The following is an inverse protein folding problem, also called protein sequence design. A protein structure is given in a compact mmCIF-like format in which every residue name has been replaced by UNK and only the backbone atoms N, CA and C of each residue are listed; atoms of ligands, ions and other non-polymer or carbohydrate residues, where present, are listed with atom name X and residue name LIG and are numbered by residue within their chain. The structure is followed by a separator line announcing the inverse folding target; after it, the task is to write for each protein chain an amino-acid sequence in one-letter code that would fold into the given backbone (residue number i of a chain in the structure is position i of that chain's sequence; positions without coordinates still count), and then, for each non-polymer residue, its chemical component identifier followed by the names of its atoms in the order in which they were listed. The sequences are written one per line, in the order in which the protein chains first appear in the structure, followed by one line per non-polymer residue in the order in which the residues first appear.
data_IF_708224921580
#
_entry.id   IF_708224921580
#
_cell.length_a   1.000
_cell.length_b   1.000
_cell.length_c   1.000
_cell.angle_alpha   90.00
_cell.angle_beta   90.00
_cell.angle_gamma   90.00
#
_symmetry.space_group_name_H-M   'P 1'
#
loop_
_entity.id
_entity.type
_entity.pdbx_description
1 polymer ?
#
# COMPACT_ATOMS: atom_id res chain seq x y z
N UNK A 1 50.93 -24.71 -3.53
CA UNK A 1 49.56 -24.15 -3.85
C UNK A 1 49.11 -22.76 -2.99
N UNK A 2 49.28 -21.75 -3.69
CA UNK A 2 49.12 -20.42 -3.30
C UNK A 2 47.47 -19.83 -3.38
N UNK A 3 47.37 -19.78 -1.96
CA UNK A 3 46.06 -19.04 -1.55
C UNK A 3 46.10 -17.54 -1.72
N UNK A 4 45.10 -17.03 -2.89
CA UNK A 4 45.12 -15.41 -2.82
C UNK A 4 44.47 -14.81 -1.57
N UNK A 5 45.15 -14.17 -0.96
CA UNK A 5 45.14 -13.66 0.16
C UNK A 5 43.82 -12.48 -0.34
N UNK A 6 42.78 -12.25 0.15
CA UNK A 6 41.64 -11.67 -0.17
C UNK A 6 42.14 -10.43 0.61
N UNK A 7 42.37 -9.65 -0.11
CA UNK A 7 42.35 -7.74 -0.05
C UNK A 7 41.07 -7.64 1.09
N UNK A 8 41.37 -7.23 2.80
CA UNK A 8 40.02 -6.97 3.20
C UNK A 8 40.04 -5.56 2.88
N UNK A 9 39.00 -5.28 1.74
CA UNK A 9 38.68 -3.40 1.61
C UNK A 9 38.04 -2.96 3.15
N UNK A 10 38.94 -2.42 3.95
CA UNK A 10 39.29 -1.48 4.98
C UNK A 10 37.94 -1.28 4.35
N UNK A 11 36.78 -1.42 5.60
CA UNK A 11 35.60 -0.53 5.51
C UNK A 11 35.91 1.35 6.01
N UNK A 12 36.10 1.79 5.33
CA UNK A 12 35.79 3.14 5.31
C UNK A 12 35.16 3.35 6.56
N UNK A 13 36.20 4.33 7.60
CA UNK A 13 35.41 4.91 8.89
C UNK A 13 34.05 5.01 8.80
N UNK A 14 33.51 4.88 9.18
CA UNK A 14 31.83 5.35 9.87
C UNK A 14 31.59 6.82 9.84
N UNK A 15 31.56 7.46 8.60
CA UNK A 15 31.37 9.22 8.89
C UNK A 15 30.24 9.03 9.87
N UNK A 16 30.38 9.89 10.83
CA UNK A 16 29.24 10.10 12.41
C UNK A 16 27.85 10.07 11.44
N UNK A 17 26.90 9.41 11.80
CA UNK A 17 25.45 9.56 10.82
C UNK A 17 25.16 11.08 10.92
N UNK A 18 25.06 11.36 9.61
CA UNK A 18 24.83 12.65 9.34
C UNK A 18 23.09 12.65 10.09
N UNK A 19 23.12 13.90 11.20
CA UNK A 19 21.94 13.55 12.15
C UNK A 19 21.05 14.02 11.58
N UNK A 20 19.74 12.24 10.95
CA UNK A 20 19.28 12.67 10.21
C UNK A 20 17.98 13.69 10.13
N UNK A 21 17.54 14.08 9.27
CA UNK A 21 16.84 15.89 9.64
C UNK A 21 15.44 14.81 10.45
N UNK A 22 15.17 15.65 11.05
CA UNK A 22 14.03 15.29 11.80
C UNK A 22 12.55 15.50 11.38
N UNK A 23 12.04 14.88 11.69
CA UNK A 23 10.12 15.35 10.90
C UNK A 23 9.13 15.08 12.18
N UNK A 24 7.85 15.93 12.63
CA UNK A 24 7.27 15.29 13.07
C UNK A 24 5.94 14.84 12.25
N UNK A 25 5.93 13.52 13.01
CA UNK A 25 4.55 12.79 12.40
C UNK A 25 3.40 13.38 12.63
N UNK A 26 3.08 13.57 10.92
CA UNK A 26 1.40 14.34 11.32
C UNK A 26 0.02 13.43 11.58
N UNK A 27 0.60 12.78 12.21
CA UNK A 27 -0.74 11.67 13.37
C UNK A 27 -0.54 11.72 14.71
N UNK A 28 0.71 11.59 15.11
CA UNK A 28 0.77 11.19 16.72
C UNK A 28 1.95 12.55 17.46
N UNK A 29 2.06 13.52 16.40
CA UNK A 29 3.20 15.05 16.69
C UNK A 29 4.54 14.14 16.86
N UNK A 30 4.61 12.55 16.91
CA UNK A 30 6.43 12.23 18.10
C UNK A 30 7.26 12.72 16.63
N UNK A 31 8.65 13.04 16.85
CA UNK A 31 9.53 13.73 16.60
C UNK A 31 10.35 12.56 15.94
N UNK A 32 10.38 12.21 14.61
CA UNK A 32 11.32 10.63 14.30
C UNK A 32 12.54 11.06 13.16
N UNK A 33 13.93 10.40 13.29
CA UNK A 33 14.96 10.46 12.21
C UNK A 33 14.67 9.59 10.83
N UNK A 34 15.19 10.31 10.01
CA UNK A 34 15.70 9.61 8.85
C UNK A 34 14.59 9.62 7.76
N UNK A 35 14.24 11.19 7.72
CA UNK A 35 13.58 11.58 6.27
C UNK A 35 14.24 12.29 5.33
N UNK A 36 14.13 12.08 4.10
CA UNK A 36 15.11 12.76 3.42
C UNK A 36 14.07 14.06 2.92
N UNK A 37 14.43 15.39 3.53
CA UNK A 37 13.11 16.46 2.99
C UNK A 37 13.39 16.63 1.23
N UNK A 38 12.11 16.62 0.61
CA UNK A 38 11.93 17.15 -0.68
C UNK A 38 12.27 18.75 -0.62
N UNK A 39 12.76 19.25 -1.77
CA UNK A 39 12.52 20.84 -1.41
C UNK A 39 11.17 21.57 -1.70
N UNK A 40 9.72 20.69 -1.90
CA UNK A 40 8.65 20.91 -2.05
C UNK A 40 7.77 20.64 -0.39
N UNK A 41 7.36 21.67 0.49
CA UNK A 41 7.43 21.62 1.93
C UNK A 41 6.01 20.96 2.09
N UNK A 42 5.35 20.21 1.45
CA UNK A 42 3.90 19.46 1.63
C UNK A 42 3.93 18.39 2.03
N UNK A 43 4.99 17.43 2.35
CA UNK A 43 5.14 15.81 2.63
C UNK A 43 4.13 15.66 3.97
N UNK A 44 3.17 14.74 4.22
CA UNK A 44 2.94 14.48 5.43
C UNK A 44 3.32 13.30 6.14
N UNK A 45 4.93 13.56 6.72
CA UNK A 45 4.89 12.45 7.36
C UNK A 45 4.45 11.62 8.05
N UNK A 46 4.53 10.57 8.40
CA UNK A 46 4.59 9.87 9.01
C UNK A 46 5.73 8.72 9.67
N UNK A 47 5.76 8.65 11.24
CA UNK A 47 6.63 7.93 12.52
C UNK A 47 6.14 6.10 11.60
N UNK A 48 7.72 5.40 11.41
CA UNK A 48 7.36 3.78 11.44
C UNK A 48 5.97 3.27 12.23
N UNK A 49 5.56 3.73 13.29
CA UNK A 49 3.98 3.56 13.91
C UNK A 49 2.75 3.45 13.51
N UNK A 50 2.84 5.06 13.31
CA UNK A 50 1.77 5.73 12.40
C UNK A 50 1.66 5.15 10.99
N UNK A 51 2.42 4.58 10.61
CA UNK A 51 2.94 4.22 8.85
C UNK A 51 2.47 2.23 8.99
N UNK A 52 2.75 2.26 10.22
CA UNK A 52 2.24 0.30 10.04
C UNK A 52 0.98 0.80 10.11
N UNK A 53 0.36 1.13 11.30
CA UNK A 53 -1.39 1.24 11.61
C UNK A 53 -1.67 1.99 10.47
N UNK A 54 -0.93 2.72 9.56
CA UNK A 54 -2.35 2.71 8.37
C UNK A 54 -2.01 1.68 7.19
N UNK A 55 -0.98 1.39 7.35
CA UNK A 55 -1.00 0.07 6.33
C UNK A 55 -1.69 -1.11 6.38
N UNK A 56 -1.80 -0.91 7.93
CA UNK A 56 -2.73 -2.55 8.60
C UNK A 56 -4.09 -2.44 8.44
N UNK A 57 -4.58 -1.18 9.03
CA UNK A 57 -6.28 -0.72 8.59
C UNK A 57 -6.01 -0.76 6.91
N UNK A 58 -5.24 -0.24 5.83
CA UNK A 58 -5.56 0.05 4.60
C UNK A 58 -5.25 -1.70 4.45
N UNK A 59 -5.03 -2.52 4.70
CA UNK A 59 -4.97 -4.28 4.11
C UNK A 59 -6.37 -4.78 4.96
N UNK A 60 -6.96 -4.70 5.45
CA UNK A 60 -7.97 -4.62 6.93
C UNK A 60 -9.47 -4.27 5.78
N UNK A 61 -9.24 -3.08 5.48
CA UNK A 61 -10.42 -2.18 4.67
C UNK A 61 -9.87 -2.79 2.73
N UNK A 62 -8.99 -3.27 2.59
CA UNK A 62 -8.67 -4.29 1.38
C UNK A 62 -9.62 -5.34 1.18
N UNK A 63 -9.14 -5.93 2.31
CA UNK A 63 -10.09 -7.35 2.42
C UNK A 63 -11.71 -6.79 2.56
N UNK A 64 -12.30 -6.15 3.44
CA UNK A 64 -13.17 -5.98 3.47
C UNK A 64 -14.30 -5.42 2.00
N UNK A 65 -13.68 -4.37 1.41
CA UNK A 65 -13.99 -4.03 0.22
C UNK A 65 -14.17 -5.61 -0.96
N UNK A 66 -13.46 -6.63 -0.59
CA UNK A 66 -13.05 -7.49 -1.34
C UNK A 66 -14.77 -8.27 -0.95
N UNK A 67 -14.29 -8.99 0.26
CA UNK A 67 -15.35 -10.03 0.97
C UNK A 67 -16.70 -9.21 0.80
N UNK A 68 -16.85 -7.96 0.90
CA UNK A 68 -18.47 -7.39 1.57
C UNK A 68 -18.39 -7.59 3.10
N UNK A 69 -19.86 -6.89 3.50
CA UNK A 69 -20.38 -7.14 4.99
C UNK A 69 -20.92 -8.50 5.01
N UNK A 70 -21.27 -10.03 3.89
CA UNK A 70 -21.78 -10.60 4.07
C UNK A 70 -23.26 -10.49 4.65
N UNK A 71 -23.87 -9.23 4.74
CA UNK A 71 -24.97 -9.99 6.18
C UNK A 71 -26.30 -8.19 4.98
N UNK A 72 -25.69 -7.57 3.92
CA UNK A 72 -27.02 -6.68 3.02
C UNK A 72 -27.38 -7.12 2.11
N UNK A 73 -28.35 -6.82 1.82
CA UNK A 73 -29.19 -7.42 0.40
C UNK A 73 -27.68 -7.69 -0.51
N UNK A 74 -27.03 -6.58 -0.98
CA UNK A 74 -25.67 -7.03 -2.36
C UNK A 74 -25.14 -7.88 -2.08
N UNK A 75 -24.85 -8.22 -0.50
CA UNK A 75 -24.08 -9.64 0.07
C UNK A 75 -25.09 -11.54 -0.29
N UNK A 76 -26.49 -11.43 -0.65
CA UNK A 76 -27.15 -11.95 -0.45
C UNK A 76 -27.70 -12.42 -1.99
N UNK A 77 -26.97 -11.57 -2.56
CA UNK A 77 -27.02 -11.73 -4.17
C UNK A 77 -26.18 -12.54 -4.87
N UNK A 78 -26.73 -13.60 -5.21
CA UNK A 78 -25.53 -14.84 -5.65
C UNK A 78 -24.80 -14.66 -7.10
N UNK A 79 -25.73 -14.10 -7.51
CA UNK A 79 -24.90 -13.48 -9.43
C UNK A 79 -25.35 -12.44 -9.92
N UNK A 80 -24.09 -12.07 -10.80
CA UNK A 80 -24.56 -11.01 -11.67
C UNK A 80 -25.69 -10.73 -12.37
N UNK A 81 -26.23 -9.77 -12.14
CA UNK A 81 -27.98 -9.34 -12.82
C UNK A 81 -27.46 -9.83 -14.66
N UNK A 82 -26.32 -9.30 -15.21
CA UNK A 82 -25.89 -9.72 -16.54
C UNK A 82 -26.33 -8.15 -17.19
N UNK A 83 -27.37 -7.17 -16.66
CA UNK A 83 -28.08 -6.22 -17.61
C UNK A 83 -27.81 -4.76 -16.90
N UNK A 84 -26.99 -4.60 -15.79
CA UNK A 84 -26.59 -3.42 -15.83
C UNK A 84 -25.29 -2.76 -16.22
N UNK A 85 -25.06 -1.53 -16.30
CA UNK A 85 -24.28 -1.16 -16.88
C UNK A 85 -22.35 -1.77 -16.24
N UNK A 86 -22.06 -1.90 -15.37
CA UNK A 86 -21.12 -2.59 -14.53
C UNK A 86 -20.79 -4.37 -15.42
N UNK A 87 -22.32 -5.14 -15.68
CA UNK A 87 -22.28 -6.38 -16.05
C UNK A 87 -21.53 -6.14 -18.07
N UNK A 88 -22.74 -5.17 -18.21
CA UNK A 88 -22.34 -4.47 -19.83
C UNK A 88 -21.15 -4.56 -20.53
N UNK A 89 -20.23 -4.29 -19.05
CA UNK A 89 -18.56 -3.62 -19.78
C UNK A 89 -17.80 -4.75 -19.43
N UNK A 90 -18.35 -5.44 -18.23
CA UNK A 90 -17.59 -7.12 -18.59
C UNK A 90 -17.60 -8.08 -19.57
N UNK A 91 -18.94 -8.13 -20.12
CA UNK A 91 -19.13 -9.11 -21.05
C UNK A 91 -18.34 -8.64 -22.70
N UNK A 92 -17.57 -7.52 -22.64
CA UNK A 92 -16.63 -7.75 -23.84
C UNK A 92 -15.48 -7.84 -23.58
N UNK A 93 -15.36 -8.98 -25.04
CA UNK A 93 -14.36 -9.89 -25.40
C UNK A 93 -13.42 -8.60 -25.21
N UNK A 94 -11.90 -8.99 -24.26
CA UNK A 94 -10.68 -8.37 -24.36
C UNK A 94 -11.03 -7.39 -23.23
N UNK A 95 -12.15 -7.42 -22.44
CA UNK A 95 -12.28 -6.84 -20.99
C UNK A 95 -10.90 -6.85 -20.09
N UNK A 96 -10.47 -6.41 -19.38
CA UNK A 96 -9.52 -6.62 -18.46
C UNK A 96 -9.85 -7.32 -17.65
N UNK A 97 -9.58 -8.99 -17.78
CA UNK A 97 -9.95 -9.93 -16.97
C UNK A 97 -9.12 -10.41 -15.80
N UNK A 98 -9.49 -9.92 -14.58
CA UNK A 98 -8.74 -10.24 -13.63
C UNK A 98 -8.85 -9.28 -12.45
N UNK A 99 -8.88 -9.94 -10.80
CA UNK A 99 -9.89 -9.85 -9.61
C UNK A 99 -9.24 -8.18 -9.45
N UNK A 100 -10.19 -7.22 -9.35
CA UNK A 100 -9.91 -5.94 -9.06
C UNK A 100 -9.76 -4.82 -10.11
N UNK A 101 -9.97 -5.52 -11.35
CA UNK A 101 -10.03 -4.61 -12.70
C UNK A 101 -11.60 -4.70 -13.47
N UNK A 102 -12.51 -5.72 -12.93
CA UNK A 102 -13.94 -5.69 -13.29
C UNK A 102 -14.86 -4.99 -12.77
N UNK A 103 -15.88 -3.93 -12.99
CA UNK A 103 -16.50 -3.37 -12.21
C UNK A 103 -17.86 -4.13 -11.33
N UNK A 104 -18.06 -4.60 -10.35
CA UNK A 104 -19.30 -5.47 -9.20
C UNK A 104 -19.95 -5.18 -10.18
N UNK A 105 -20.99 -6.41 -9.83
CA UNK A 105 -22.62 -5.45 -10.37
C UNK A 105 -23.16 -4.42 -9.87
N UNK A 106 -23.96 -3.91 -9.84
CA UNK A 106 -23.85 -2.78 -9.07
C UNK A 106 -25.57 -3.47 -8.37
N UNK A 107 -25.71 -4.40 -8.46
CA UNK A 107 -26.80 -4.63 -7.65
C UNK A 107 -26.01 -5.70 -6.27
N UNK A 108 -24.64 -6.09 -6.42
CA UNK A 108 -23.75 -6.51 -5.80
C UNK A 108 -22.90 -5.25 -4.72
N UNK A 109 -22.87 -4.38 -5.00
CA UNK A 109 -22.24 -3.09 -4.10
C UNK A 109 -22.34 -3.07 -3.23
#
# INVERSE_FOLDING_TARGET
PDTPLRRSRKRPPLEPPEDGVMALCASCQTLFPGVSLPPQRRCRWLCPDCRAQRRDFNREQRFYKRVGCGTCQACRIPEDCGICSACARSSVPGAPSGPGRTPKCLLRR
#
